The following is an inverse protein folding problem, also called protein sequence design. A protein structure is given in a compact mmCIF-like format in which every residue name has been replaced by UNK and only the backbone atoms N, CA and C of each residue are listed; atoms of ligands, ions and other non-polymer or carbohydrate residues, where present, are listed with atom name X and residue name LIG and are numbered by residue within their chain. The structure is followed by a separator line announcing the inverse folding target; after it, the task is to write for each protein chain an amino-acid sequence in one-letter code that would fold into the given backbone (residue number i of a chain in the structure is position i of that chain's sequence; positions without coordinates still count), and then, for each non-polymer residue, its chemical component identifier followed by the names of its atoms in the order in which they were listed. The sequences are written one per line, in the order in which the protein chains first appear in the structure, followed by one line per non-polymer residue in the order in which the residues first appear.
data_IF_377659019966
#
_entry.id   IF_377659019966
#
_cell.length_a   1.000
_cell.length_b   1.000
_cell.length_c   1.000
_cell.angle_alpha   90.00
_cell.angle_beta   90.00
_cell.angle_gamma   90.00
#
_symmetry.space_group_name_H-M   'P 1'
#
loop_
_entity.id
_entity.type
_entity.pdbx_description
1 polymer ?
#
# COMPACT_ATOMS: atom_id res chain seq x y z
N UNK A 1 -33.37 1.38 5.90
CA UNK A 1 -33.34 3.52 5.93
C UNK A 1 -32.66 4.19 6.47
N UNK A 2 -31.79 4.77 5.44
CA UNK A 2 -30.56 5.46 5.66
C UNK A 2 -31.39 7.29 5.38
N UNK A 3 -31.59 7.86 6.48
CA UNK A 3 -32.40 9.27 6.65
C UNK A 3 -31.12 10.14 5.46
N UNK A 4 -31.28 11.59 5.14
CA UNK A 4 -30.89 12.42 4.59
C UNK A 4 -29.64 13.04 5.34
N UNK A 5 -28.73 13.65 5.11
CA UNK A 5 -27.86 14.30 5.77
C UNK A 5 -26.82 13.42 6.86
N UNK A 6 -26.76 12.30 6.50
CA UNK A 6 -25.79 11.35 7.41
C UNK A 6 -24.79 11.14 6.58
N UNK A 7 -23.95 11.01 7.04
CA UNK A 7 -21.80 10.56 6.45
C UNK A 7 -22.25 8.98 6.37
N UNK A 8 -21.99 8.60 4.91
CA UNK A 8 -21.57 6.84 5.04
C UNK A 8 -19.85 6.71 5.20
N UNK A 9 -19.51 6.31 6.05
CA UNK A 9 -18.02 6.05 5.81
C UNK A 9 -17.62 4.55 5.03
N UNK A 10 -16.42 4.17 4.30
CA UNK A 10 -16.13 3.23 3.93
C UNK A 10 -15.23 2.65 4.77
N UNK A 11 -15.32 1.17 5.30
CA UNK A 11 -14.26 0.65 5.90
C UNK A 11 -12.67 -0.17 5.66
N UNK A 12 -12.29 0.94 4.85
CA UNK A 12 -11.18 0.56 4.02
C UNK A 12 -9.73 0.11 5.00
N UNK A 13 -9.57 0.58 6.36
CA UNK A 13 -8.53 -0.38 7.26
C UNK A 13 -9.07 -1.93 7.68
N UNK A 14 -10.53 -1.66 7.85
CA UNK A 14 -11.37 -3.43 8.12
C UNK A 14 -10.91 -4.23 7.27
N UNK A 15 -11.42 -4.24 5.66
CA UNK A 15 -10.84 -4.52 4.59
C UNK A 15 -9.75 -5.19 4.12
N UNK A 16 -8.29 -4.08 4.56
CA UNK A 16 -7.05 -4.58 4.35
C UNK A 16 -6.68 -5.20 5.78
N UNK A 17 -7.74 -5.49 6.73
CA UNK A 17 -7.22 -5.81 8.02
C UNK A 17 -7.76 -7.64 8.11
N UNK A 18 -8.95 -7.68 6.98
CA UNK A 18 -9.43 -8.87 7.33
C UNK A 18 -9.01 -9.96 6.85
N UNK A 19 -8.64 -11.08 7.55
CA UNK A 19 -8.12 -12.52 6.96
C UNK A 19 -8.73 -13.05 6.14
N UNK A 20 -9.81 -12.80 6.19
CA UNK A 20 -10.41 -13.66 4.92
C UNK A 20 -10.24 -13.31 3.42
N UNK A 21 -10.14 -11.82 4.06
CA UNK A 21 -9.74 -11.06 2.34
C UNK A 21 -8.33 -11.19 1.79
N UNK A 22 -7.71 -11.14 2.64
CA UNK A 22 -5.87 -10.73 2.56
C UNK A 22 -5.53 -11.74 3.85
N UNK A 23 -5.72 -13.32 3.99
CA UNK A 23 -4.38 -14.06 4.35
C UNK A 23 -3.46 -13.72 5.03
N UNK A 24 -3.03 -13.79 6.58
CA UNK A 24 -2.67 -13.26 7.08
C UNK A 24 -2.16 -11.59 6.97
N UNK A 25 -3.37 -11.32 7.29
CA UNK A 25 -3.17 -9.41 6.87
C UNK A 25 -2.51 -8.37 7.59
N UNK A 26 -1.85 -9.01 8.76
CA UNK A 26 -0.89 -8.57 10.03
C UNK A 26 0.88 -8.41 9.22
N UNK A 27 0.90 -9.45 8.38
CA UNK A 27 2.38 -9.70 8.28
C UNK A 27 2.06 -8.70 6.58
N UNK A 28 3.37 -7.76 6.52
CA UNK A 28 3.93 -7.79 5.22
C UNK A 28 4.51 -8.60 4.82
N UNK A 29 3.87 -8.93 3.46
CA UNK A 29 4.43 -9.75 2.54
C UNK A 29 4.56 -8.86 0.78
N UNK A 30 5.83 -8.66 0.27
CA UNK A 30 6.02 -7.79 -0.61
C UNK A 30 5.65 -8.80 -1.99
N UNK A 31 5.44 -9.69 -1.81
CA UNK A 31 4.89 -10.56 -2.80
C UNK A 31 3.61 -11.37 -2.87
N UNK A 32 2.45 -10.32 -2.06
CA UNK A 32 1.62 -11.14 -1.85
C UNK A 32 0.84 -10.91 -3.18
N UNK A 33 0.32 -9.80 -3.39
CA UNK A 33 0.10 -9.83 -4.84
C UNK A 33 1.03 -10.30 -6.41
N UNK A 34 1.78 -10.56 -6.21
CA UNK A 34 2.50 -11.20 -7.24
C UNK A 34 2.27 -12.97 -7.13
N UNK A 35 1.79 -13.43 -6.13
CA UNK A 35 1.70 -14.93 -5.77
C UNK A 35 0.23 -15.05 -6.35
N UNK A 36 -0.59 -13.99 -6.11
CA UNK A 36 -2.01 -14.14 -6.56
C UNK A 36 -2.14 -13.63 -7.87
N UNK A 37 -1.53 -13.21 -8.60
CA UNK A 37 -1.45 -13.05 -10.32
C UNK A 37 -0.41 -14.31 -10.69
N UNK A 38 0.61 -14.84 -10.45
CA UNK A 38 1.62 -15.84 -10.97
C UNK A 38 1.03 -17.18 -10.75
N UNK A 39 -0.21 -17.22 -9.42
CA UNK A 39 -1.21 -18.47 -9.72
C UNK A 39 -2.51 -18.45 -9.62
N UNK A 40 -2.79 -17.24 -10.55
CA UNK A 40 -4.52 -17.26 -10.12
C UNK A 40 -4.28 -17.18 -12.20
N UNK A 41 -5.98 -16.63 -11.90
CA UNK A 41 -6.89 -16.58 -13.54
C UNK A 41 -6.57 -15.27 -13.77
N UNK A 42 -6.83 -14.88 -15.45
CA UNK A 42 -7.01 -13.93 -15.68
C UNK A 42 -7.59 -12.83 -14.76
N UNK A 43 -8.45 -12.71 -14.24
CA UNK A 43 -9.28 -12.06 -13.20
C UNK A 43 -8.23 -11.78 -12.15
N UNK A 44 -7.60 -12.43 -11.61
CA UNK A 44 -6.88 -12.55 -10.08
C UNK A 44 -5.99 -11.91 -10.93
N UNK A 45 -4.97 -12.01 -12.12
CA UNK A 45 -4.30 -10.78 -12.67
C UNK A 45 -4.65 -9.67 -12.76
N UNK A 46 -5.98 -9.09 -13.65
CA UNK A 46 -6.42 -7.99 -13.85
C UNK A 46 -6.76 -7.25 -12.06
N UNK A 47 -7.65 -8.02 -11.26
CA UNK A 47 -7.25 -7.76 -9.88
C UNK A 47 -6.73 -6.80 -9.24
N UNK A 48 -5.64 -7.74 -9.18
CA UNK A 48 -4.32 -7.80 -8.43
C UNK A 48 -2.86 -6.71 -8.86
N UNK A 49 -3.56 -5.66 -10.24
CA UNK A 49 -2.68 -5.00 -10.23
C UNK A 49 -2.41 -3.96 -9.06
N UNK A 50 -1.29 -2.72 -9.40
CA UNK A 50 -0.88 -1.89 -8.46
C UNK A 50 -2.38 -0.55 -8.44
N UNK A 51 -2.88 -0.79 -9.51
CA UNK A 51 -3.70 0.65 -10.14
C UNK A 51 -5.15 0.19 -10.23
N UNK A 52 -5.15 -1.07 -9.82
CA UNK A 52 -6.58 -1.91 -9.95
C UNK A 52 -7.39 -1.39 -8.59
N UNK A 53 -8.05 -0.70 -8.92
CA UNK A 53 -9.44 -0.35 -7.24
C UNK A 53 -10.57 -1.67 -7.90
N UNK A 54 -10.85 -2.09 -6.37
CA UNK A 54 -12.27 -3.11 -6.10
C UNK A 54 -12.73 -3.31 -5.17
N UNK A 55 -13.65 -3.72 -4.82
CA UNK A 55 -14.39 -3.34 -3.50
C UNK A 55 -13.48 -4.64 -2.19
N UNK A 56 -12.22 -5.01 -2.56
CA UNK A 56 -11.15 -5.48 -1.98
C UNK A 56 -9.98 -4.71 -1.48
N UNK A 57 -9.68 -3.91 -2.42
CA UNK A 57 -8.44 -2.68 -2.86
C UNK A 57 -9.13 -1.55 -3.21
N UNK A 58 -9.29 -0.88 -1.82
CA UNK A 58 -9.82 0.57 -1.88
C UNK A 58 -8.60 1.82 -1.67
N UNK A 59 -7.49 1.52 -2.20
CA UNK A 59 -6.24 2.01 -1.62
C UNK A 59 -6.43 3.68 -2.83
N UNK A 60 -7.03 4.05 -3.62
CA UNK A 60 -7.09 4.64 -4.69
C UNK A 60 -8.73 5.00 -4.93
N UNK A 61 -9.20 4.73 -3.88
CA UNK A 61 -11.08 5.01 -4.14
C UNK A 61 -11.65 3.59 -4.86
N UNK A 62 -12.84 4.01 -5.52
CA UNK A 62 -13.48 2.92 -5.95
C UNK A 62 -14.44 3.71 -6.48
N UNK A 63 -15.35 2.84 -7.41
CA UNK A 63 -16.27 3.19 -8.72
C UNK A 63 -16.01 4.42 -9.56
N UNK A 64 -17.44 5.59 -9.35
CA UNK A 64 -17.20 6.72 -9.97
C UNK A 64 -16.31 7.70 -9.34
N UNK A 65 -16.04 7.40 -8.36
CA UNK A 65 -14.84 8.40 -7.39
C UNK A 65 -13.69 7.69 -6.94
N UNK A 66 -13.08 6.77 -7.87
CA UNK A 66 -11.82 6.42 -7.99
C UNK A 66 -11.20 7.16 -8.64
N UNK A 67 -9.75 7.14 -7.94
CA UNK A 67 -8.63 8.09 -8.06
C UNK A 67 -7.88 8.10 -9.56
N UNK A 68 -8.53 9.24 -10.48
CA UNK A 68 -8.02 9.44 -11.88
C UNK A 68 -6.46 9.85 -11.69
N UNK A 69 -5.86 10.04 -11.10
CA UNK A 69 -4.14 10.24 -10.35
C UNK A 69 -3.71 9.19 -10.15
N UNK A 70 -4.31 7.82 -9.95
CA UNK A 70 -3.51 7.01 -10.19
C UNK A 70 -2.35 6.03 -11.00
N UNK A 71 -2.64 6.04 -12.20
CA UNK A 71 -1.59 5.55 -12.54
C UNK A 71 -0.46 6.46 -12.94
N UNK A 72 -0.67 7.74 -12.89
CA UNK A 72 0.95 8.58 -12.59
C UNK A 72 1.27 8.51 -11.08
N UNK A 73 0.55 8.41 -10.19
CA UNK A 73 1.05 8.30 -8.73
C UNK A 73 1.75 6.91 -9.11
N UNK A 74 1.27 5.74 -9.81
CA UNK A 74 1.78 4.41 -9.12
C UNK A 74 3.28 4.50 -10.30
N UNK A 75 3.35 4.88 -11.29
CA UNK A 75 4.76 5.41 -11.91
C UNK A 75 5.73 6.25 -11.50
N UNK A 76 5.41 7.31 -10.19
CA UNK A 76 6.00 7.85 -9.60
C UNK A 76 6.46 6.61 -8.32
N UNK A 77 5.86 6.11 -7.76
CA UNK A 77 6.55 5.64 -6.53
C UNK A 77 7.04 4.46 -7.29
N UNK A 78 7.04 3.74 -8.22
CA UNK A 78 7.74 2.70 -8.91
C UNK A 78 9.33 3.61 -9.15
N UNK A 79 9.41 5.04 -9.84
CA UNK A 79 10.38 5.31 -10.49
C UNK A 79 11.58 5.89 -8.91
N UNK A 80 10.54 6.25 -7.82
CA UNK A 80 11.20 6.86 -6.79
C UNK A 80 11.59 5.47 -5.71
N UNK A 81 11.27 4.16 -5.92
CA UNK A 81 11.66 2.81 -4.99
C UNK A 81 12.63 2.32 -6.24
N UNK A 82 12.63 2.50 -7.36
CA UNK A 82 13.83 1.85 -8.48
C UNK A 82 14.91 2.49 -8.00
N UNK A 83 14.56 4.34 -7.63
CA UNK A 83 16.09 4.70 -7.68
C UNK A 83 16.92 4.55 -6.40
N UNK A 84 15.69 4.21 -5.43
CA UNK A 84 16.29 3.87 -3.91
C UNK A 84 17.00 2.38 -3.71
N UNK A 85 16.11 1.64 -4.85
CA UNK A 85 17.10 0.04 -4.66
C UNK A 85 18.34 0.19 -5.42
N UNK A 86 18.23 0.95 -6.88
CA UNK A 86 19.67 0.75 -7.38
C UNK A 86 20.90 1.69 -7.30
N UNK A 87 20.40 2.09 -6.52
CA UNK A 87 21.62 3.90 -6.46
C UNK A 87 21.74 3.83 -4.80
N UNK A 88 21.03 2.96 -4.05
CA UNK A 88 21.40 3.50 -2.64
C UNK A 88 21.49 2.01 -1.63
N UNK A 89 22.59 1.45 -0.95
CA UNK A 89 22.22 0.57 0.04
C UNK A 89 21.40 0.87 1.60
N UNK A 90 19.81 0.40 1.43
CA UNK A 90 19.22 1.47 3.04
C UNK A 90 19.32 0.50 3.97
N UNK A 91 19.35 1.04 5.02
CA UNK A 91 19.45 0.18 6.64
C UNK A 91 19.03 0.93 7.44
N UNK A 92 18.39 0.20 8.47
CA UNK A 92 17.53 0.75 9.59
C UNK A 92 18.57 1.43 10.53
N UNK A 93 18.50 2.17 10.91
CA UNK A 93 19.55 2.79 12.38
C UNK A 93 20.07 1.34 13.33
N UNK A 94 20.91 1.47 14.07
CA UNK A 94 21.25 1.18 15.44
C UNK A 94 20.98 -0.42 15.95
N UNK A 95 20.94 -0.79 14.81
CA UNK A 95 20.44 -2.10 14.95
C UNK A 95 19.12 -2.50 15.09
N UNK A 96 18.22 -1.67 14.96
CA UNK A 96 16.06 -1.79 14.77
C UNK A 96 16.05 -2.55 13.45
N UNK A 97 15.54 -3.89 13.47
CA UNK A 97 14.75 -4.78 12.47
C UNK A 97 13.52 -4.47 11.97
N UNK A 98 13.14 -3.74 12.53
CA UNK A 98 11.53 -3.78 12.46
C UNK A 98 11.27 -2.22 12.22
N UNK A 99 9.71 -2.42 11.55
CA UNK A 99 9.62 -1.37 10.91
C UNK A 99 9.14 0.41 12.03
N UNK A 100 9.76 1.11 11.62
CA UNK A 100 8.37 1.83 12.67
C UNK A 100 7.31 2.16 13.04
N UNK A 101 6.78 2.30 14.23
CA UNK A 101 4.91 2.79 14.02
C UNK A 101 4.98 3.53 12.97
N UNK A 102 3.62 4.11 12.57
CA UNK A 102 3.26 4.58 12.41
C UNK A 102 2.08 5.96 13.08
N UNK A 103 1.82 7.31 12.48
CA UNK A 103 1.02 7.65 13.33
C UNK A 103 -0.22 8.12 12.14
N UNK A 104 -1.14 7.35 12.88
CA UNK A 104 -2.58 7.37 12.73
C UNK A 104 -3.35 8.66 13.49
N UNK A 105 -3.81 9.33 12.05
CA UNK A 105 -5.12 10.68 12.96
C UNK A 105 -6.16 10.81 12.54
N UNK A 106 -7.08 9.88 12.47
CA UNK A 106 -8.64 9.91 11.89
C UNK A 106 -8.62 9.19 10.48
N UNK A 107 -8.40 9.62 9.65
CA UNK A 107 -8.33 8.97 8.28
C UNK A 107 -7.04 8.53 7.75
N UNK A 108 -6.00 9.70 8.40
CA UNK A 108 -4.46 9.36 7.65
C UNK A 108 -3.69 9.00 8.53
N UNK A 109 -2.89 8.01 7.82
CA UNK A 109 -1.75 7.08 7.84
C UNK A 109 -0.21 8.02 7.52
N UNK A 110 0.93 8.55 8.63
CA UNK A 110 1.64 9.03 8.01
C UNK A 110 2.84 7.78 8.63
N UNK A 111 4.12 7.85 7.96
CA UNK A 111 5.59 7.96 8.48
C UNK A 111 5.72 8.37 9.63
N UNK A 112 6.52 8.31 10.67
CA UNK A 112 6.70 9.37 11.54
C UNK A 112 8.13 10.01 11.34
N UNK A 113 7.69 11.34 11.47
CA UNK A 113 8.70 12.13 10.64
C UNK A 113 10.19 12.48 11.67
N UNK A 114 9.73 11.86 12.92
CA UNK A 114 11.03 12.00 13.55
C UNK A 114 12.15 10.63 13.43
N UNK A 115 11.76 9.91 12.28
CA UNK A 115 12.48 8.41 12.45
C UNK A 115 13.50 8.60 11.36
N UNK A 116 14.66 8.17 11.21
CA UNK A 116 15.35 7.96 10.10
C UNK A 116 15.62 7.14 9.34
N UNK A 117 16.16 6.84 8.25
CA UNK A 117 16.48 5.56 7.61
C UNK A 117 17.76 6.15 7.36
N UNK A 118 19.13 5.05 7.11
CA UNK A 118 20.31 4.72 6.74
C UNK A 118 20.35 5.02 5.79
N UNK A 119 20.72 5.80 4.62
CA UNK A 119 20.73 5.48 2.54
C UNK A 119 22.53 5.74 2.92
N UNK A 120 23.15 4.88 1.99
CA UNK A 120 24.51 4.63 1.56
C UNK A 120 24.44 5.08 0.29
N UNK A 121 25.14 5.90 -0.75
CA UNK A 121 24.70 5.52 -1.86
C UNK A 121 25.66 4.12 -2.27
N UNK A 122 25.44 3.63 -3.50
CA UNK A 122 26.08 2.44 -4.04
C UNK A 122 27.32 3.33 -5.45
N UNK A 123 28.74 3.17 -5.01
CA UNK A 123 29.24 3.30 -6.28
C UNK A 123 29.78 1.90 -6.83
N UNK A 124 29.82 2.12 -8.29
CA UNK A 124 29.64 1.19 -9.36
C UNK A 124 30.97 0.82 -9.42
#
# INVERSE_FOLDING_TARGET
YIPPGVIIEVPSQAVYNDSAIYPDSATFDGFRHHKLRRNGSATDHARNQFVTTNEQNLAFGYGRHACPGRFFAANEIKMIVAKMILDYDIKMPEGVTERYAQIEVGRTISPNPTKTLMFKKVEL
#
